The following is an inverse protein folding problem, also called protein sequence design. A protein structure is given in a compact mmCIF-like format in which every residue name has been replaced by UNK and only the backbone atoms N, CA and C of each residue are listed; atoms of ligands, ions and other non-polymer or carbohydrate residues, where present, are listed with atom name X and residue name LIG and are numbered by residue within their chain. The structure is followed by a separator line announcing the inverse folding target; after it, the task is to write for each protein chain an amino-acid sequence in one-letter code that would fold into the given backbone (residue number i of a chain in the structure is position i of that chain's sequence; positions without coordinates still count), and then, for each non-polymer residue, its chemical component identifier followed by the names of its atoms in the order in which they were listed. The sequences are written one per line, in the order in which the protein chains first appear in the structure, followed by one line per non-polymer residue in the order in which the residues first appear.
data_IF_801412724336
#
_entry.id   IF_801412724336
#
_cell.length_a   1.000
_cell.length_b   1.000
_cell.length_c   1.000
_cell.angle_alpha   90.00
_cell.angle_beta   90.00
_cell.angle_gamma   90.00
#
_symmetry.space_group_name_H-M   'P 1'
#
loop_
_entity.id
_entity.type
_entity.pdbx_description
1 polymer ?
#
# COMPACT_ATOMS: atom_id res chain seq x y z
N UNK A 1 30.21 -38.84 27.24
CA UNK A 1 29.88 -37.39 26.53
C UNK A 1 30.38 -37.58 24.64
N UNK A 2 28.78 -38.06 24.37
CA UNK A 2 28.94 -37.99 22.91
C UNK A 2 27.33 -38.09 22.95
N UNK A 3 26.77 -37.61 21.54
CA UNK A 3 27.03 -37.51 19.84
C UNK A 3 26.18 -36.21 19.65
N UNK A 4 27.13 -35.22 18.91
CA UNK A 4 27.35 -35.01 17.24
C UNK A 4 25.70 -34.39 16.94
N UNK A 5 25.66 -32.97 16.69
CA UNK A 5 25.91 -32.78 14.81
C UNK A 5 24.62 -31.77 14.66
N UNK A 6 26.20 -30.39 15.01
CA UNK A 6 25.16 -29.14 14.39
C UNK A 6 25.88 -29.21 13.05
N UNK A 7 25.00 -29.50 12.26
CA UNK A 7 24.93 -28.63 10.79
C UNK A 7 24.40 -27.61 10.39
N UNK A 8 25.00 -26.77 9.74
CA UNK A 8 24.50 -26.03 8.11
C UNK A 8 23.47 -24.83 9.00
N UNK A 9 23.47 -23.12 9.09
CA UNK A 9 22.89 -22.53 8.27
C UNK A 9 23.29 -22.80 6.75
N UNK A 10 22.32 -22.46 5.61
CA UNK A 10 22.73 -21.17 4.98
C UNK A 10 21.48 -19.91 4.91
N UNK A 11 21.85 -18.77 5.58
CA UNK A 11 21.22 -17.98 4.51
C UNK A 11 19.53 -17.80 3.80
N UNK A 12 18.94 -16.83 4.32
CA UNK A 12 17.71 -16.45 3.49
C UNK A 12 17.64 -14.89 3.51
N UNK A 13 18.77 -14.18 3.10
CA UNK A 13 18.25 -12.50 3.23
C UNK A 13 17.27 -12.29 2.17
N UNK A 14 16.00 -12.39 3.13
CA UNK A 14 14.63 -11.67 2.47
C UNK A 14 14.10 -11.49 4.17
N UNK A 15 13.71 -10.07 4.45
CA UNK A 15 13.45 -9.47 5.73
C UNK A 15 12.20 -10.29 6.53
N UNK A 16 12.35 -10.87 7.04
CA UNK A 16 11.25 -11.98 7.96
C UNK A 16 9.87 -11.56 7.66
N UNK A 17 8.95 -12.26 6.93
CA UNK A 17 7.70 -12.98 7.53
C UNK A 17 7.64 -12.60 9.09
N UNK A 18 6.97 -11.75 9.15
CA UNK A 18 6.84 -10.82 10.79
C UNK A 18 5.31 -10.62 11.15
N UNK A 19 4.91 -11.95 11.86
CA UNK A 19 3.59 -11.87 12.86
C UNK A 19 2.90 -12.37 11.80
N UNK A 20 1.59 -13.23 12.38
CA UNK A 20 0.54 -13.57 12.32
C UNK A 20 -0.68 -12.58 12.93
N UNK A 21 -1.09 -11.38 12.37
CA UNK A 21 -2.07 -10.77 13.11
C UNK A 21 -3.10 -11.35 13.38
N UNK A 22 -3.72 -11.72 14.61
CA UNK A 22 -5.14 -11.78 14.47
C UNK A 22 -6.18 -10.77 13.91
N UNK A 23 -6.74 -11.32 12.83
CA UNK A 23 -8.17 -11.03 12.40
C UNK A 23 -7.78 -9.42 11.88
N UNK A 24 -6.92 -9.21 11.27
CA UNK A 24 -6.77 -8.22 10.36
C UNK A 24 -7.18 -8.62 8.55
N UNK A 25 -7.94 -7.48 7.94
CA UNK A 25 -8.44 -8.20 6.59
C UNK A 25 -7.25 -8.44 5.55
N UNK A 26 -7.32 -9.73 4.65
CA UNK A 26 -5.88 -9.83 3.99
C UNK A 26 -6.05 -8.82 2.98
N UNK A 27 -7.05 -8.04 2.57
CA UNK A 27 -7.30 -7.08 1.87
C UNK A 27 -6.40 -5.49 2.13
N UNK A 28 -5.79 -5.72 3.68
CA UNK A 28 -5.64 -4.35 4.25
C UNK A 28 -3.95 -4.74 3.90
N UNK A 29 -3.44 -5.65 4.36
CA UNK A 29 -1.84 -6.05 4.39
C UNK A 29 -1.64 -5.85 2.86
N UNK A 30 -2.36 -5.90 1.91
CA UNK A 30 -1.96 -6.29 0.47
C UNK A 30 -1.91 -4.53 0.61
N UNK A 31 -3.03 -3.92 0.92
CA UNK A 31 -3.00 -2.26 0.28
C UNK A 31 -1.65 -1.77 0.77
N UNK A 32 -1.06 -2.22 2.51
CA UNK A 32 0.06 -1.87 3.21
C UNK A 32 1.25 -1.76 2.40
N UNK A 33 1.13 -3.15 1.82
CA UNK A 33 2.97 -3.47 0.90
C UNK A 33 2.48 -3.36 -0.18
N UNK A 34 2.17 -3.10 -0.92
CA UNK A 34 1.85 -2.06 -2.38
C UNK A 34 2.26 -0.75 -2.14
N UNK A 35 3.15 -0.73 -2.83
CA UNK A 35 3.98 0.75 -3.10
C UNK A 35 4.01 1.43 -4.66
N UNK A 36 3.59 2.22 -4.28
CA UNK A 36 2.77 3.26 -5.65
C UNK A 36 3.68 4.61 -5.50
N UNK A 37 4.00 4.63 -6.89
CA UNK A 37 4.29 6.08 -7.29
C UNK A 37 3.30 6.76 -7.96
N UNK A 38 3.20 7.88 -7.46
CA UNK A 38 1.99 8.77 -8.00
C UNK A 38 2.99 10.03 -8.14
N UNK A 39 2.04 11.09 -9.18
CA UNK A 39 2.66 11.93 -9.56
C UNK A 39 2.35 13.28 -9.02
N UNK A 40 2.21 12.83 -7.41
CA UNK A 40 1.71 14.15 -6.65
C UNK A 40 3.51 15.15 -6.15
N UNK A 41 2.82 16.30 -6.08
CA UNK A 41 4.63 17.04 -5.61
C UNK A 41 4.70 16.18 -3.77
N UNK A 42 3.95 16.47 -3.56
CA UNK A 42 4.22 15.48 -2.07
C UNK A 42 5.00 14.00 -1.76
N UNK A 43 4.38 13.17 -3.08
CA UNK A 43 5.12 12.10 -2.85
C UNK A 43 5.96 11.49 -4.08
N UNK A 44 6.30 12.52 -5.36
CA UNK A 44 7.25 11.89 -6.15
C UNK A 44 8.72 11.77 -5.90
N UNK A 45 9.22 11.84 -5.07
CA UNK A 45 10.44 12.06 -4.17
C UNK A 45 10.64 10.75 -3.42
N UNK A 46 9.44 9.82 -3.16
CA UNK A 46 9.31 8.76 -2.29
C UNK A 46 8.31 7.85 -2.65
N UNK A 47 8.32 6.15 -2.88
CA UNK A 47 7.34 5.37 -3.08
C UNK A 47 6.61 5.53 -1.67
N UNK A 48 5.34 5.51 -1.59
CA UNK A 48 4.03 5.60 -0.82
C UNK A 48 3.36 4.52 -1.27
N UNK A 49 2.73 4.03 0.49
CA UNK A 49 2.49 2.39 0.22
C UNK A 49 0.71 3.05 -0.10
N UNK A 50 0.11 2.06 -0.90
CA UNK A 50 -1.20 2.61 -1.42
C UNK A 50 -2.47 2.58 -0.32
N UNK A 51 -2.42 1.90 0.72
CA UNK A 51 -3.19 1.94 2.07
C UNK A 51 -2.44 3.76 2.62
N UNK A 52 -1.55 3.76 2.69
CA UNK A 52 -1.13 5.49 2.96
C UNK A 52 -1.84 6.31 2.65
N UNK A 53 -1.59 6.36 0.76
CA UNK A 53 -2.24 7.30 -0.03
C UNK A 53 -4.02 7.37 -0.05
N UNK A 54 -4.50 6.25 0.49
CA UNK A 54 -6.21 5.94 0.71
C UNK A 54 -6.49 6.87 2.02
N UNK A 55 -5.63 6.62 2.96
CA UNK A 55 -5.93 7.60 4.01
C UNK A 55 -5.23 9.25 4.32
N UNK A 56 -4.62 9.39 2.84
CA UNK A 56 -4.22 10.88 2.92
C UNK A 56 -5.31 11.90 2.49
N UNK A 57 -4.81 12.81 2.76
CA UNK A 57 -5.54 14.24 2.44
C UNK A 57 -5.81 14.16 0.90
N UNK A 58 -5.12 13.50 0.14
CA UNK A 58 -5.78 13.10 -1.40
C UNK A 58 -7.26 12.34 -1.52
N UNK A 59 -7.17 11.79 -1.17
CA UNK A 59 -7.97 10.94 -1.18
C UNK A 59 -9.60 11.18 0.22
N UNK A 60 -10.53 11.47 -0.39
CA UNK A 60 -11.52 12.24 0.54
C UNK A 60 -12.19 10.61 1.01
N UNK A 61 -12.44 10.99 2.24
CA UNK A 61 -13.29 9.79 3.33
C UNK A 61 -14.15 8.86 2.52
N UNK A 62 -14.59 9.14 1.31
CA UNK A 62 -15.93 8.83 0.80
C UNK A 62 -15.34 8.24 -0.37
N UNK A 63 -14.32 8.37 -1.21
CA UNK A 63 -13.72 7.61 -2.47
C UNK A 63 -13.40 6.48 -1.68
N UNK A 64 -12.28 6.55 -0.56
CA UNK A 64 -11.80 5.47 0.15
C UNK A 64 -13.11 4.46 0.91
N UNK A 65 -13.78 5.03 1.48
CA UNK A 65 -14.77 3.68 1.55
C UNK A 65 -15.17 3.19 0.50
N UNK A 66 -15.67 3.56 -0.94
CA UNK A 66 -16.05 3.22 -1.87
C UNK A 66 -14.93 2.41 -2.08
N UNK A 67 -13.47 2.46 -2.45
CA UNK A 67 -12.68 2.16 -2.89
C UNK A 67 -12.16 0.87 -1.86
N UNK A 68 -12.44 0.89 -0.57
CA UNK A 68 -12.31 0.00 0.55
C UNK A 68 -13.45 -1.25 0.16
N UNK A 69 -14.64 -1.18 0.64
CA UNK A 69 -15.76 -1.66 -0.05
C UNK A 69 -16.00 -3.01 -1.47
N UNK A 70 -15.61 -1.85 -2.20
CA UNK A 70 -15.43 -2.51 -3.55
C UNK A 70 -14.28 -3.86 -3.22
N UNK A 71 -12.80 -3.52 -2.89
CA UNK A 71 -12.03 -4.10 -2.88
C UNK A 71 -12.00 -5.59 -2.16
N UNK A 72 -12.63 -5.25 -0.90
CA UNK A 72 -13.07 -6.02 0.00
C UNK A 72 -13.90 -6.89 -0.20
N UNK A 73 -14.73 -6.56 -1.09
CA UNK A 73 -15.97 -7.64 -2.14
C UNK A 73 -15.23 -8.62 -3.19
N UNK A 74 -14.29 -8.20 -3.50
CA UNK A 74 -13.48 -8.80 -4.83
C UNK A 74 -13.66 -8.26 -5.68
N UNK A 75 -14.43 -6.82 -5.95
CA UNK A 75 -15.55 -6.32 -7.21
C UNK A 75 -13.98 -5.44 -7.84
N UNK A 76 -13.38 -4.94 -6.98
CA UNK A 76 -12.10 -4.27 -7.15
C UNK A 76 -10.93 -5.55 -7.38
N UNK A 77 -9.42 -5.38 -8.39
CA UNK A 77 -8.47 -5.64 -8.47
C UNK A 77 -7.69 -4.31 -7.78
N UNK A 78 -6.52 -5.36 -7.01
CA UNK A 78 -5.43 -4.38 -6.81
C UNK A 78 -4.70 -3.09 -7.47
N UNK A 79 -4.82 -3.72 -8.74
CA UNK A 79 -4.28 -2.44 -9.92
C UNK A 79 -5.20 -1.63 -10.32
N UNK A 80 -6.69 -1.81 -9.76
CA UNK A 80 -7.79 -0.90 -10.41
C UNK A 80 -7.64 -0.34 -9.16
N UNK A 81 -7.71 -0.27 -8.09
CA UNK A 81 -7.24 0.51 -7.14
C UNK A 81 -6.46 1.32 -6.74
N UNK A 82 -5.05 0.49 -7.03
CA UNK A 82 -3.83 1.48 -7.38
C UNK A 82 -4.18 2.52 -8.68
N UNK A 83 -4.81 2.25 -9.38
CA UNK A 83 -5.12 3.15 -10.86
C UNK A 83 -5.93 4.06 -10.48
N UNK A 84 -7.48 4.00 -9.71
CA UNK A 84 -8.19 5.00 -9.08
C UNK A 84 -7.27 5.74 -8.31
N UNK A 85 -7.05 5.02 -7.57
CA UNK A 85 -5.85 6.06 -5.89
C UNK A 85 -4.87 6.69 -6.79
N UNK A 86 -3.90 6.35 -7.89
CA UNK A 86 -3.01 7.56 -8.37
C UNK A 86 -3.69 8.42 -9.25
N UNK A 87 -5.04 7.90 -10.43
CA UNK A 87 -5.65 9.13 -10.49
C UNK A 87 -6.59 9.98 -10.05
N UNK A 88 -6.85 9.85 -8.54
CA UNK A 88 -7.26 10.86 -7.74
C UNK A 88 -6.15 11.65 -7.44
N UNK A 89 -4.98 11.30 -6.64
CA UNK A 89 -3.88 11.84 -6.18
C UNK A 89 -3.55 12.79 -7.33
N UNK A 90 -3.22 12.25 -8.53
CA UNK A 90 -2.46 13.48 -9.95
C UNK A 90 -3.75 14.36 -9.92
N UNK A 91 -4.94 14.04 -10.17
CA UNK A 91 -6.27 15.31 -9.82
C UNK A 91 -6.21 16.00 -8.76
N UNK A 92 -6.04 15.36 -7.63
CA UNK A 92 -6.06 16.47 -6.51
C UNK A 92 -4.73 17.80 -6.45
N UNK A 93 -3.59 16.64 -7.06
CA UNK A 93 -2.20 17.61 -6.86
C UNK A 93 -1.87 18.53 -7.62
N UNK A 94 -2.65 18.13 -9.35
CA UNK A 94 -2.90 19.12 -10.23
C UNK A 94 -3.85 20.49 -9.76
N UNK A 95 -4.69 20.21 -9.15
CA UNK A 95 -5.47 21.72 -8.51
C UNK A 95 -5.08 22.13 -7.81
N UNK A 96 -4.59 21.84 -6.72
CA UNK A 96 -3.85 22.46 -5.77
C UNK A 96 -2.69 23.34 -6.84
N UNK A 97 -1.84 23.11 -7.43
CA UNK A 97 -0.90 23.61 -8.29
C UNK A 97 -1.72 25.17 -9.12
N UNK A 98 -2.88 24.75 -9.45
CA UNK A 98 -3.67 25.69 -10.16
C UNK A 98 -4.52 26.79 -9.31
N UNK A 99 -4.28 26.48 -8.08
CA UNK A 99 -4.44 27.69 -7.20
C UNK A 99 -3.51 28.47 -6.59
N UNK A 100 -2.34 28.17 -6.65
CA UNK A 100 -1.01 28.60 -6.72
C UNK A 100 -0.60 29.60 -7.76
N UNK A 101 -1.07 29.72 -8.57
CA UNK A 101 -0.76 30.37 -10.15
C UNK A 101 -1.77 31.52 -10.06
#
# INVERSE_FOLDING_TARGET
ITVKSSNKEPVTAAGEEGDKPPKEEPWKTTLKTTKVHVEAPEFRDHQVSLWELLHSRYIPEENRRELLELYGAGELSLEQVKSVVTTIVTRTAAAERAERA
#
